data_IF_933457977570
#
_entry.id   IF_933457977570
#
_cell.length_a   1.000
_cell.length_b   1.000
_cell.length_c   1.000
_cell.angle_alpha   90.00
_cell.angle_beta   90.00
_cell.angle_gamma   90.00
#
_symmetry.space_group_name_H-M   'P 1'
#
loop_
_entity.id
_entity.type
_entity.pdbx_description
1 polymer ?
#
# COMPACT_ATOMS: atom_id res chain seq x y z
N UNK A 1 15.12 27.53 -2.72
CA UNK A 1 13.93 27.11 -2.15
C UNK A 1 14.67 25.78 -2.14
N UNK A 2 13.70 24.99 -0.49
CA UNK A 2 13.56 23.89 -0.46
C UNK A 2 12.55 23.29 -1.01
N UNK A 3 12.47 21.74 -1.48
CA UNK A 3 11.28 20.76 -2.30
C UNK A 3 10.33 20.95 -0.91
N UNK A 4 9.16 21.31 -1.63
CA UNK A 4 7.74 21.13 -0.66
C UNK A 4 7.32 19.64 -0.35
N UNK A 5 8.14 18.91 -1.21
CA UNK A 5 7.54 17.22 -0.96
C UNK A 5 9.12 16.65 -1.25
N UNK A 6 9.37 15.57 -0.73
CA UNK A 6 10.12 14.87 -0.84
C UNK A 6 9.83 13.29 -0.76
N UNK A 7 10.20 12.55 -2.21
CA UNK A 7 9.73 11.16 -2.63
C UNK A 7 11.40 10.39 -1.56
N UNK A 8 10.90 9.84 -0.55
CA UNK A 8 11.68 8.99 -0.65
C UNK A 8 11.53 7.25 -1.34
N UNK A 9 12.18 6.80 -2.03
CA UNK A 9 12.81 5.20 -2.43
C UNK A 9 13.10 5.31 -1.10
N UNK A 10 13.79 3.75 -0.77
CA UNK A 10 14.60 3.39 -0.16
C UNK A 10 15.06 1.96 -1.41
N UNK A 11 15.86 2.37 -2.47
CA UNK A 11 16.27 1.33 -3.20
C UNK A 11 17.50 0.76 -2.53
N UNK A 12 17.22 -0.67 -2.72
CA UNK A 12 18.05 -1.70 -2.48
C UNK A 12 18.50 -1.32 -4.05
N UNK A 13 19.85 -0.69 -4.01
CA UNK A 13 20.83 0.05 -5.48
C UNK A 13 20.00 -0.21 -6.90
N UNK A 14 19.78 0.37 -7.38
CA UNK A 14 20.28 1.59 -8.35
C UNK A 14 19.60 2.94 -9.11
N UNK A 15 20.23 3.93 -9.76
CA UNK A 15 19.93 5.00 -10.34
C UNK A 15 18.87 5.65 -10.59
N UNK A 16 19.12 6.98 -10.86
CA UNK A 16 18.41 7.99 -10.18
C UNK A 16 17.27 8.53 -11.79
N UNK A 17 16.02 9.26 -11.43
CA UNK A 17 15.33 10.34 -12.46
C UNK A 17 15.56 11.31 -11.77
N UNK A 18 14.96 12.57 -12.40
CA UNK A 18 15.60 13.74 -12.62
C UNK A 18 14.17 14.91 -12.22
N UNK A 19 14.10 16.01 -11.19
CA UNK A 19 13.45 17.10 -11.14
C UNK A 19 12.01 17.60 -11.90
N UNK A 20 11.74 17.33 -12.55
CA UNK A 20 10.35 17.26 -13.29
C UNK A 20 9.31 16.62 -12.99
N UNK A 21 9.27 15.51 -12.40
CA UNK A 21 8.20 14.79 -12.06
C UNK A 21 7.68 14.83 -10.96
N UNK A 22 6.62 16.35 -10.63
CA UNK A 22 5.58 16.71 -9.83
C UNK A 22 3.97 16.63 -11.02
N UNK A 23 3.94 15.90 -10.89
CA UNK A 23 1.83 15.67 -10.64
C UNK A 23 1.36 14.76 -9.96
N UNK A 24 0.93 14.31 -8.29
CA UNK A 24 -0.63 13.69 -8.19
C UNK A 24 -0.66 11.87 -8.57
N UNK A 25 -0.21 11.30 -7.74
CA UNK A 25 -1.01 9.69 -6.69
C UNK A 25 -1.58 8.59 -7.48
N UNK A 26 -1.42 8.91 -9.18
CA UNK A 26 -1.98 7.92 -10.14
C UNK A 26 -0.37 7.28 -10.50
N UNK A 27 0.74 7.93 -10.95
CA UNK A 27 1.60 7.80 -11.46
C UNK A 27 3.03 7.81 -10.83
N UNK A 28 3.14 8.32 -9.78
CA UNK A 28 4.40 8.68 -8.55
C UNK A 28 4.77 6.70 -7.94
N UNK A 29 3.90 5.79 -8.08
CA UNK A 29 4.22 4.58 -7.77
C UNK A 29 4.43 3.65 -9.17
N UNK A 30 3.91 4.13 -10.02
CA UNK A 30 4.93 3.43 -11.57
C UNK A 30 5.77 3.99 -12.12
N UNK A 31 5.97 5.24 -11.64
CA UNK A 31 6.98 6.16 -12.24
C UNK A 31 8.34 5.46 -11.73
N UNK A 32 8.03 5.60 -9.95
CA UNK A 32 9.29 5.23 -9.10
C UNK A 32 9.49 3.95 -9.37
N UNK A 33 8.74 2.98 -9.72
CA UNK A 33 9.17 1.75 -9.82
C UNK A 33 9.52 1.71 -11.69
N UNK A 34 9.49 2.71 -12.58
CA UNK A 34 9.59 2.46 -13.46
C UNK A 34 8.92 1.44 -14.36
N UNK A 35 7.59 1.04 -14.13
CA UNK A 35 6.65 0.58 -14.67
C UNK A 35 5.23 1.44 -14.97
N UNK A 36 4.85 0.07 -16.50
CA UNK A 36 3.77 0.83 -17.41
C UNK A 36 2.14 0.87 -16.70
N UNK A 37 2.69 -0.84 -15.99
CA UNK A 37 1.69 -1.79 -15.29
C UNK A 37 2.06 -2.14 -14.16
N UNK A 38 0.83 -1.84 -13.21
CA UNK A 38 0.80 -2.92 -11.47
C UNK A 38 -0.15 -4.29 -11.98
N UNK A 39 0.55 -5.24 -11.55
CA UNK A 39 0.12 -6.14 -11.78
C UNK A 39 -0.82 -6.48 -10.38
N UNK A 40 -0.57 -6.42 -9.31
CA UNK A 40 -1.87 -6.34 -8.34
C UNK A 40 -1.40 -5.30 -7.41
N UNK A 41 -2.63 -4.31 -6.59
CA UNK A 41 -2.55 -3.46 -5.71
C UNK A 41 -3.47 -3.83 -4.82
N UNK A 42 -2.77 -4.12 -3.18
CA UNK A 42 -3.63 -4.21 -2.15
C UNK A 42 -3.70 -2.88 -1.40
N UNK A 43 -4.78 -2.26 -0.65
CA UNK A 43 -5.14 -2.03 0.31
C UNK A 43 -5.05 -2.33 1.65
N UNK A 44 -4.23 -1.82 2.35
CA UNK A 44 -4.31 -1.76 3.90
C UNK A 44 -5.46 -1.23 4.36
N UNK A 45 -6.69 -1.77 5.37
CA UNK A 45 -7.08 -1.02 6.14
C UNK A 45 -6.66 0.17 7.06
N UNK A 46 -7.17 1.38 6.98
CA UNK A 46 -6.17 2.26 7.69
C UNK A 46 -6.31 1.83 9.38
N UNK A 47 -5.20 1.86 10.29
CA UNK A 47 -5.18 1.69 11.68
C UNK A 47 -6.33 2.91 12.49
N UNK A 48 -6.81 1.82 12.92
CA UNK A 48 -7.85 2.49 14.10
C UNK A 48 -7.83 2.50 15.41
N UNK A 49 -7.83 3.61 16.27
CA UNK A 49 -8.24 3.26 18.08
C UNK A 49 -8.71 2.36 18.47
N UNK A 50 -8.01 1.89 19.26
CA UNK A 50 -8.39 0.57 20.36
C UNK A 50 -9.74 1.08 20.59
N UNK A 51 -10.68 -0.30 20.39
CA UNK A 51 -11.92 -0.64 20.44
C UNK A 51 -12.88 -0.02 18.92
N UNK A 52 -12.41 0.23 18.08
CA UNK A 52 -12.71 0.74 16.87
C UNK A 52 -12.87 -0.41 16.03
N UNK A 53 -14.08 -0.63 15.17
CA UNK A 53 -14.04 -1.68 14.38
C UNK A 53 -13.97 -1.43 12.55
N UNK A 54 -13.22 -1.85 11.78
CA UNK A 54 -13.27 -1.51 10.41
C UNK A 54 -14.53 -1.62 9.92
N UNK A 55 -15.15 -0.76 9.10
CA UNK A 55 -15.98 -0.52 8.64
C UNK A 55 -15.99 -0.59 7.23
N UNK A 56 -17.17 -0.93 6.26
CA UNK A 56 -17.33 -0.79 4.70
C UNK A 56 -17.00 0.59 4.23
N UNK A 57 -17.26 1.63 5.21
CA UNK A 57 -17.15 3.13 4.51
C UNK A 57 -15.68 3.72 4.57
N UNK A 58 -15.02 3.25 5.54
CA UNK A 58 -13.33 3.23 5.18
C UNK A 58 -12.88 2.73 4.20
N UNK A 59 -13.83 2.01 3.54
CA UNK A 59 -12.43 1.01 2.10
C UNK A 59 -13.10 2.21 1.09
N UNK A 60 -14.38 2.22 1.29
CA UNK A 60 -14.88 2.87 -0.02
C UNK A 60 -14.30 3.93 -1.01
N UNK A 61 -14.03 4.86 -0.45
CA UNK A 61 -13.28 6.03 -0.83
C UNK A 61 -11.59 5.55 -1.97
N UNK A 62 -10.61 4.58 -1.13
CA UNK A 62 -9.54 3.66 -2.00
C UNK A 62 -10.11 2.86 -3.40
N UNK A 63 -11.16 1.94 -2.49
CA UNK A 63 -11.33 1.14 -2.81
C UNK A 63 -12.19 1.47 -4.54
N UNK A 64 -13.18 2.51 -4.82
CA UNK A 64 -13.56 3.37 -6.28
C UNK A 64 -12.31 3.80 -6.97
N UNK A 65 -11.53 4.39 -6.34
CA UNK A 65 -10.22 4.96 -6.92
C UNK A 65 -9.28 3.62 -7.52
N UNK A 66 -9.27 2.73 -7.08
CA UNK A 66 -8.91 1.38 -7.77
C UNK A 66 -9.49 1.06 -8.73
N UNK A 67 -10.77 0.86 -8.50
CA UNK A 67 -11.74 0.52 -9.17
C UNK A 67 -11.47 1.46 -10.90
N UNK A 68 -11.51 1.89 -10.98
CA UNK A 68 -11.43 3.67 -11.19
C UNK A 68 -9.64 3.16 -12.08
N UNK A 69 -9.16 2.66 -11.86
CA UNK A 69 -7.64 2.43 -11.96
C UNK A 69 -7.67 1.19 -12.89
N UNK A 70 -7.97 -0.09 -12.26
CA UNK A 70 -8.26 -1.25 -13.26
C UNK A 70 -9.41 -1.27 -14.84
N UNK A 71 -10.59 0.02 -14.76
CA UNK A 71 -11.03 -0.01 -15.64
C UNK A 71 -10.31 1.13 -16.85
N UNK A 72 -9.25 1.43 -16.08
CA UNK A 72 -8.74 2.39 -17.13
C UNK A 72 -7.05 1.46 -17.52
N UNK A 73 -7.23 0.32 -17.07
CA UNK A 73 -6.33 -0.81 -17.83
C UNK A 73 -5.01 -0.44 -16.91
N UNK A 74 -4.66 0.40 -16.11
CA UNK A 74 -3.35 0.73 -15.30
C UNK A 74 -3.29 -0.21 -14.29
N UNK A 75 -3.89 -0.86 -13.75
CA UNK A 75 -4.02 -1.63 -13.03
C UNK A 75 -4.27 -3.15 -13.22
N UNK A 76 -4.03 -4.74 -13.08
CA UNK A 76 -4.50 -5.32 -13.62
C UNK A 76 -5.25 -6.57 -12.67
N UNK A 77 -5.05 -6.31 -11.29
CA UNK A 77 -5.96 -6.92 -10.28
C UNK A 77 -5.98 -6.19 -8.99
N UNK A 78 -6.87 -5.62 -7.88
CA UNK A 78 -6.60 -5.32 -6.61
C UNK A 78 -7.38 -6.28 -5.92
N UNK A 79 -6.77 -5.84 -4.59
CA UNK A 79 -7.01 -6.84 -3.14
C UNK A 79 -6.49 -5.92 -2.55
N UNK A 80 -7.16 -6.67 -0.80
CA UNK A 80 -7.14 -6.27 0.57
C UNK A 80 -6.22 -7.08 1.37
N UNK A 81 -5.96 -6.31 2.54
CA UNK A 81 -4.98 -7.21 3.52
C UNK A 81 -6.22 -6.90 4.63
N UNK A 82 -5.93 -7.61 5.72
CA UNK A 82 -6.50 -8.38 7.20
C UNK A 82 -7.79 -7.87 7.13
N UNK A 83 -8.70 -7.78 6.19
CA UNK A 83 -10.35 -8.30 6.30
C UNK A 83 -10.64 -9.50 6.91
N UNK A 84 -11.08 -9.14 7.86
CA UNK A 84 -12.00 -10.45 7.87
C UNK A 84 -13.30 -11.03 6.88
N UNK A 85 -14.19 -12.32 7.44
CA UNK A 85 -14.59 -12.70 6.37
C UNK A 85 -15.93 -11.34 6.27
N UNK A 86 -16.52 -11.31 7.06
CA UNK A 86 -17.57 -10.20 7.85
C UNK A 86 -17.58 -8.76 6.44
N UNK A 87 -16.20 -8.08 6.71
CA UNK A 87 -16.28 -6.75 5.77
C UNK A 87 -15.85 -7.32 4.50
N UNK A 88 -14.91 -8.51 4.02
CA UNK A 88 -14.76 -8.99 2.78
C UNK A 88 -16.07 -8.57 2.03
N UNK A 89 -16.87 -10.12 2.67
CA UNK A 89 -18.09 -9.95 1.73
C UNK A 89 -19.40 -8.76 2.06
N UNK A 90 -18.69 -7.81 2.93
CA UNK A 90 -19.77 -6.81 2.48
C UNK A 90 -18.89 -6.32 1.51
N UNK A 91 -17.43 -5.76 1.17
CA UNK A 91 -16.78 -5.56 0.21
C UNK A 91 -17.00 -5.86 -1.18
N UNK A 92 -16.96 -7.42 -0.83
CA UNK A 92 -17.25 -8.38 -2.33
C UNK A 92 -18.85 -7.92 -2.94
N UNK A 93 -19.83 -7.57 -2.19
CA UNK A 93 -20.87 -7.63 -2.92
C UNK A 93 -21.14 -6.19 -3.08
N UNK A 94 -20.52 -5.24 -2.42
CA UNK A 94 -20.77 -3.65 -2.70
C UNK A 94 -20.25 -3.47 -4.04
N UNK A 95 -18.72 -3.58 -4.32
CA UNK A 95 -17.72 -3.49 -5.44
C UNK A 95 -18.42 -3.53 -6.55
N UNK A 96 -17.89 -2.54 -7.56
CA UNK A 96 -18.01 -3.43 -8.88
C UNK A 96 -16.89 -4.05 -9.70
N UNK A 97 -15.22 -3.92 -9.32
CA UNK A 97 -14.48 -4.60 -9.51
C UNK A 97 -14.12 -5.71 -7.96
N UNK A 98 -14.07 -6.54 -8.14
CA UNK A 98 -14.03 -7.48 -7.04
C UNK A 98 -12.48 -7.98 -6.88
N UNK A 99 -12.37 -7.77 -5.46
CA UNK A 99 -11.19 -8.12 -4.65
C UNK A 99 -11.01 -9.34 -5.33
N UNK A 100 -8.96 -9.26 -5.82
CA UNK A 100 -8.76 -10.83 -6.54
C UNK A 100 -8.26 -11.59 -5.18
N UNK A 101 -7.80 -11.14 -4.19
CA UNK A 101 -7.31 -11.78 -2.69
C UNK A 101 -7.29 -10.84 -1.52
N UNK A 102 -7.18 -11.47 -0.69
CA UNK A 102 -6.91 -10.72 0.69
C UNK A 102 -6.04 -11.42 0.86
N UNK A 103 -4.86 -10.75 2.09
CA UNK A 103 -3.77 -10.97 2.66
C UNK A 103 -4.19 -11.08 4.05
N UNK A 104 -3.43 -12.41 4.80
CA UNK A 104 -3.89 -12.07 6.28
C UNK A 104 -2.48 -12.13 6.96
N UNK A 105 -2.52 -11.29 8.07
CA UNK A 105 -1.41 -11.22 8.88
C UNK A 105 -1.02 -12.28 9.61
N UNK A 106 -0.16 -13.19 9.56
CA UNK A 106 0.33 -14.56 10.23
C UNK A 106 0.57 -14.36 11.61
N UNK A 107 1.29 -13.02 12.26
CA UNK A 107 0.90 -12.74 13.57
C UNK A 107 -0.05 -12.55 14.77
N UNK A 108 -1.29 -12.97 14.00
CA UNK A 108 -2.64 -12.94 13.97
C UNK A 108 -2.87 -14.40 14.13
N UNK A 109 -2.93 -14.83 13.53
CA UNK A 109 -3.38 -16.22 13.48
C UNK A 109 -2.18 -17.84 12.72
N UNK A 110 -2.10 -18.63 13.02
CA UNK A 110 -1.10 -19.65 12.12
C UNK A 110 -2.13 -20.48 11.50
N UNK A 111 -3.31 -20.19 11.63
CA UNK A 111 -4.49 -21.25 11.07
C UNK A 111 -5.34 -20.44 10.65
N UNK A 112 -5.67 -20.05 9.29
CA UNK A 112 -6.96 -19.24 8.56
C UNK A 112 -8.51 -20.05 8.90
N UNK A 113 -8.76 -18.20 9.03
CA UNK A 113 -10.30 -18.96 9.23
C UNK A 113 -11.30 -19.81 8.81
N UNK A 114 -11.48 -21.18 8.97
CA UNK A 114 -12.42 -21.92 7.97
C UNK A 114 -13.42 -21.02 7.08
N UNK A 115 -14.14 -19.98 7.42
CA UNK A 115 -15.19 -19.23 7.58
C UNK A 115 -14.90 -18.43 6.09
N UNK A 116 -13.82 -17.49 6.47
CA UNK A 116 -13.03 -16.72 5.39
C UNK A 116 -12.20 -17.40 4.12
N UNK A 117 -11.70 -18.74 4.69
CA UNK A 117 -10.84 -20.01 3.44
C UNK A 117 -12.36 -20.21 2.43
N UNK A 118 -13.57 -20.59 2.98
CA UNK A 118 -14.76 -20.99 1.98
C UNK A 118 -15.15 -20.00 1.56
N UNK A 119 -15.56 -18.76 1.90
CA UNK A 119 -16.40 -17.76 1.45
C UNK A 119 -14.98 -17.31 -0.20
N UNK A 120 -13.76 -16.69 0.58
CA UNK A 120 -12.71 -16.96 -0.58
C UNK A 120 -12.35 -17.82 -1.76
N UNK A 121 -12.59 -19.08 -1.26
CA UNK A 121 -12.66 -20.54 -2.19
C UNK A 121 -14.22 -20.00 -3.25
N UNK A 122 -15.00 -19.84 -2.88
CA UNK A 122 -16.55 -19.64 -3.15
C UNK A 122 -15.77 -18.59 -4.29
N UNK A 123 -15.56 -17.48 -3.97
CA UNK A 123 -15.81 -16.60 -4.63
C UNK A 123 -14.70 -16.18 -5.78
N UNK A 124 -13.66 -17.19 -5.50
CA UNK A 124 -11.85 -17.01 -6.75
C UNK A 124 -11.17 -15.95 -6.25
N UNK A 125 -11.36 -15.64 -4.19
CA UNK A 125 -10.22 -14.65 -3.78
C UNK A 125 -9.04 -15.35 -3.30
N UNK A 126 -8.50 -15.24 -3.90
CA UNK A 126 -6.83 -15.72 -3.20
C UNK A 126 -6.61 -14.92 -2.29
N UNK A 127 -6.43 -16.35 -1.14
CA UNK A 127 -5.86 -16.01 0.06
C UNK A 127 -4.19 -15.87 0.60
N UNK A 128 -3.62 -14.68 0.71
CA UNK A 128 -2.28 -14.55 0.56
C UNK A 128 -1.62 -14.40 1.77
N UNK A 129 -0.54 -14.72 2.64
CA UNK A 129 0.26 -14.60 3.83
C UNK A 129 1.20 -13.06 3.93
N UNK A 130 0.95 -12.82 5.40
CA UNK A 130 2.10 -11.49 5.15
C UNK A 130 2.68 -11.86 6.61
N UNK A 131 3.41 -11.38 6.68
CA UNK A 131 4.23 -10.57 8.30
C UNK A 131 4.49 -8.92 8.30
N UNK A 132 4.45 -8.40 7.35
CA UNK A 132 4.21 -7.17 7.35
C UNK A 132 3.56 -6.21 9.19
N UNK A 133 4.45 -5.18 9.90
CA UNK A 133 3.82 -5.09 11.22
C UNK A 133 2.71 -4.19 10.61
N UNK A 134 1.65 -3.56 11.84
CA UNK A 134 0.28 -3.06 11.85
C UNK A 134 0.60 -2.00 10.93
N UNK A 135 2.30 -1.15 11.28
CA UNK A 135 2.44 0.35 11.16
C UNK A 135 3.93 -0.11 10.37
N UNK A 136 3.77 -0.15 9.15
CA UNK A 136 5.12 0.09 8.49
C UNK A 136 6.34 1.10 8.98
N UNK A 137 6.07 2.01 9.34
CA UNK A 137 7.09 3.15 9.88
C UNK A 137 6.29 3.93 10.96
N UNK A 138 6.32 4.31 12.07
CA UNK A 138 5.69 4.83 12.81
C UNK A 138 6.49 6.95 12.70
N UNK A 139 5.25 7.32 13.12
CA UNK A 139 5.97 8.97 12.70
C UNK A 139 7.29 9.35 13.76
N UNK A 140 7.26 8.82 14.92
CA UNK A 140 8.60 8.58 15.69
C UNK A 140 9.60 8.29 14.52
N UNK A 141 9.78 7.06 14.21
CA UNK A 141 10.77 6.52 12.82
C UNK A 141 10.92 7.11 12.17
N UNK A 142 10.29 7.61 11.76
CA UNK A 142 10.04 8.17 10.20
C UNK A 142 10.73 10.21 10.58
N UNK A 143 10.58 10.56 11.70
CA UNK A 143 11.35 11.73 12.13
C UNK A 143 12.52 11.21 12.62
N UNK A 144 13.44 10.60 12.82
CA UNK A 144 14.03 10.09 13.45
C UNK A 144 15.21 9.62 12.02
N UNK A 145 14.41 9.14 11.02
CA UNK A 145 15.05 9.12 10.03
C UNK A 145 15.25 10.25 9.10
N UNK A 146 14.73 10.92 8.89
CA UNK A 146 14.68 12.49 8.69
C UNK A 146 15.66 13.26 8.86
N UNK A 147 15.95 13.36 10.59
CA UNK A 147 16.68 14.00 11.40
C UNK A 147 18.11 13.67 11.24
N UNK A 148 18.22 12.24 10.91
CA UNK A 148 19.79 11.72 10.65
C UNK A 148 20.31 11.98 9.29
N UNK A 149 19.26 12.43 8.42
CA UNK A 149 19.54 12.17 6.85
C UNK A 149 19.97 13.40 6.48
N UNK A 150 19.68 14.46 7.54
CA UNK A 150 19.33 16.44 6.97
C UNK A 150 19.90 17.00 8.00
N UNK A 151 20.92 17.66 8.36
CA UNK A 151 21.19 18.22 9.41
C UNK A 151 20.74 19.53 9.43
N UNK A 152 20.37 20.13 8.87
CA UNK A 152 19.26 21.74 8.41
C UNK A 152 17.84 21.66 8.25
N UNK A 153 17.45 20.80 8.35
CA UNK A 153 15.37 20.46 7.82
C UNK A 153 14.87 20.36 9.71
N UNK A 154 14.59 21.64 9.67
CA UNK A 154 13.20 21.43 11.02
C UNK A 154 12.24 20.07 10.81
N UNK A 155 13.00 19.23 11.35
CA UNK A 155 11.76 18.00 11.21
C UNK A 155 10.67 18.00 11.70
N UNK A 156 10.16 18.77 12.57
CA UNK A 156 8.74 19.54 12.71
C UNK A 156 7.76 19.80 11.52
N UNK A 157 8.16 20.53 10.53
CA UNK A 157 7.80 20.58 9.52
C UNK A 157 6.85 19.19 8.52
N UNK A 158 7.73 17.97 8.81
CA UNK A 158 7.57 17.08 7.71
C UNK A 158 6.48 15.75 8.31
N UNK A 159 5.26 15.26 7.16
CA UNK A 159 4.51 14.58 8.25
C UNK A 159 4.34 13.54 6.87
N UNK A 160 4.50 12.38 7.62
CA UNK A 160 3.91 11.04 6.64
C UNK A 160 2.77 10.95 6.37
N UNK A 161 2.54 10.79 4.92
CA UNK A 161 1.11 10.63 4.71
C UNK A 161 0.96 9.08 4.24
N UNK A 162 1.87 8.40 3.57
CA UNK A 162 1.82 7.27 2.95
C UNK A 162 2.89 6.31 2.66
N UNK A 163 2.95 5.10 2.95
CA UNK A 163 4.01 4.05 2.77
C UNK A 163 3.96 3.25 2.22
N UNK A 164 4.21 2.71 0.80
CA UNK A 164 3.80 1.70 -0.16
C UNK A 164 4.91 0.65 -0.16
N UNK A 165 4.29 -0.58 0.58
CA UNK A 165 5.78 -1.29 -0.27
C UNK A 165 5.38 -2.33 -1.50
N UNK A 166 6.55 -2.37 -1.99
CA UNK A 166 6.44 -3.12 -3.04
C UNK A 166 7.40 -4.22 -3.39
N UNK A 167 6.70 -5.06 -4.51
CA UNK A 167 7.50 -6.55 -4.98
C UNK A 167 7.45 -6.64 -5.89
N UNK A 168 8.79 -6.91 -7.07
CA UNK A 168 8.66 -6.83 -8.57
C UNK A 168 9.33 -8.30 -8.71
N UNK A 169 8.53 -9.11 -9.42
CA UNK A 169 8.21 -10.81 -9.45
C UNK A 169 8.81 -11.36 -11.05
N UNK A 170 9.48 -11.68 -11.50
CA UNK A 170 9.98 -12.12 -12.80
C UNK A 170 8.96 -13.97 -12.70
N UNK A 171 7.12 -13.31 -13.50
CA UNK A 171 6.65 -15.08 -13.38
C UNK A 171 7.10 -15.72 -14.19
N UNK A 172 7.50 -15.33 -14.71
CA UNK A 172 8.21 -16.65 -15.58
C UNK A 172 9.22 -17.83 -14.82
N UNK A 173 9.40 -17.22 -13.85
CA UNK A 173 10.91 -17.89 -13.22
C UNK A 173 10.61 -18.20 -11.67
N UNK A 174 9.37 -17.39 -11.53
CA UNK A 174 9.19 -17.37 -9.96
C UNK A 174 9.97 -16.31 -8.88
N UNK A 175 10.97 -15.66 -9.58
CA UNK A 175 12.03 -14.98 -8.57
C UNK A 175 11.91 -13.36 -8.24
N UNK A 176 11.66 -12.92 -7.31
CA UNK A 176 11.91 -11.55 -7.01
C UNK A 176 13.23 -11.04 -7.52
N UNK A 177 12.56 -9.65 -8.62
CA UNK A 177 13.52 -9.09 -8.64
C UNK A 177 14.02 -7.48 -7.77
N UNK A 178 12.89 -7.34 -7.51
CA UNK A 178 13.05 -5.89 -7.02
C UNK A 178 12.30 -6.15 -5.15
N UNK A 179 12.81 -5.64 -4.38
CA UNK A 179 11.39 -5.74 -2.83
C UNK A 179 11.33 -4.21 -2.30
N UNK A 180 11.10 -3.42 -1.97
CA UNK A 180 11.13 -1.86 -1.16
C UNK A 180 9.95 -1.50 -0.20
N UNK A 181 10.39 -0.43 0.10
CA UNK A 181 9.48 0.33 0.41
C UNK A 181 9.30 2.14 -0.46
N UNK A 182 8.37 2.94 -0.61
CA UNK A 182 8.31 4.15 -1.05
C UNK A 182 7.26 4.92 0.04
N UNK A 183 8.28 5.89 0.47
CA UNK A 183 7.82 6.67 1.29
C UNK A 183 7.27 8.15 0.72
N UNK A 184 6.27 8.50 0.62
CA UNK A 184 5.28 9.73 0.77
C UNK A 184 5.62 10.96 2.06
N UNK A 185 5.81 11.80 2.09
CA UNK A 185 5.91 12.64 2.66
C UNK A 185 5.70 14.51 2.37
N UNK A 186 4.96 15.08 3.77
CA UNK A 186 4.34 16.83 2.98
C UNK A 186 4.95 17.42 3.80
N UNK A 187 5.83 18.17 3.52
CA UNK A 187 5.94 19.32 4.29
C UNK A 187 4.48 20.49 4.56
N UNK A 188 4.58 20.48 5.93
CA UNK A 188 3.35 21.34 6.64
C UNK A 188 3.66 23.01 6.28
N UNK A 189 3.50 23.31 5.71
CA UNK A 189 3.18 25.04 6.12
C UNK A 189 2.75 26.13 7.07
N UNK A 190 4.14 26.60 7.58
CA UNK A 190 3.29 27.53 8.39
C UNK A 190 2.70 28.31 7.93
#
# INVERSE_FOLDING_TARGET
DLPDTVDCSIPQATEAITPEEREELKVSACQALAVSLLDSVIIAPPVLPEGESQTLENLQPAWRELEGLVQSHKIAAIGTSDLDKELLEQLYNWAQVKPSSNQVNLASCCVMPPDLTAFAKEFDIQLLTHNDPKELITAASFQEAVQESTQDLKVADWRLEWVLRYSIIVKSRGIIKAKGYLVHSKRGNL
#
